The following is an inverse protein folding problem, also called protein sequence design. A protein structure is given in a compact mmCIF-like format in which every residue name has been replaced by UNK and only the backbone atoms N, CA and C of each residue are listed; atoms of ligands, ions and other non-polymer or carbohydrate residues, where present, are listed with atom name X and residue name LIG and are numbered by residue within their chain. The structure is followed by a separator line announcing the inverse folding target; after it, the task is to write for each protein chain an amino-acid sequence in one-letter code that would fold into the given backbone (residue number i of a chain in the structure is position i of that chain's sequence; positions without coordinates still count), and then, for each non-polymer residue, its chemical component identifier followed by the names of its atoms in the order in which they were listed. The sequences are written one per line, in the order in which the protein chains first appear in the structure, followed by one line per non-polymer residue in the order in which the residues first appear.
data_IF_660535196680
#
_entry.id   IF_660535196680
#
_cell.length_a   1.000
_cell.length_b   1.000
_cell.length_c   1.000
_cell.angle_alpha   90.00
_cell.angle_beta   90.00
_cell.angle_gamma   90.00
#
_symmetry.space_group_name_H-M   'P 1'
#
loop_
_entity.id
_entity.type
_entity.pdbx_description
1 polymer ?
#
# COMPACT_ATOMS: atom_id res chain seq x y z
N UNK A 1 -27.04 42.21 31.35
CA UNK A 1 -26.13 41.56 30.88
C UNK A 1 -25.77 40.93 30.21
N UNK A 2 -26.03 39.87 31.02
CA UNK A 2 -25.27 37.81 31.36
C UNK A 2 -26.39 37.16 29.82
N UNK A 3 -27.15 37.48 29.68
CA UNK A 3 -28.47 36.78 28.80
C UNK A 3 -28.10 37.71 27.26
N UNK A 4 -27.05 38.50 26.86
CA UNK A 4 -27.19 39.01 25.93
C UNK A 4 -25.77 38.78 25.24
N UNK A 5 -24.82 38.71 26.39
CA UNK A 5 -23.21 37.90 26.12
C UNK A 5 -23.85 36.80 25.93
N UNK A 6 -24.47 35.43 26.37
CA UNK A 6 -24.44 34.11 26.17
C UNK A 6 -25.56 34.10 24.68
N UNK A 7 -26.08 34.98 24.26
CA UNK A 7 -26.75 35.44 23.16
C UNK A 7 -25.68 35.27 21.53
N UNK A 8 -24.88 36.13 21.89
CA UNK A 8 -23.50 36.81 21.22
C UNK A 8 -23.09 35.06 20.92
N UNK A 9 -22.06 34.64 22.08
CA UNK A 9 -21.26 33.77 21.99
C UNK A 9 -22.08 32.32 21.45
N UNK A 10 -23.41 31.83 21.42
CA UNK A 10 -24.14 31.09 20.78
C UNK A 10 -24.39 31.37 19.07
N UNK A 11 -24.53 32.63 18.86
CA UNK A 11 -24.48 33.26 17.55
C UNK A 11 -23.04 32.97 16.62
N UNK A 12 -22.37 33.31 17.59
CA UNK A 12 -20.75 33.24 17.10
C UNK A 12 -19.90 31.60 17.01
N UNK A 13 -20.41 30.68 17.74
CA UNK A 13 -20.28 29.02 17.86
C UNK A 13 -20.73 28.66 16.48
N UNK A 14 -22.24 29.49 16.23
CA UNK A 14 -23.02 28.81 15.17
C UNK A 14 -22.27 29.24 14.05
N UNK A 15 -21.72 30.26 13.87
CA UNK A 15 -21.81 30.89 12.43
C UNK A 15 -19.81 30.31 12.35
N UNK A 16 -18.97 29.65 13.24
CA UNK A 16 -17.91 29.16 12.95
C UNK A 16 -17.84 27.73 12.84
N UNK A 17 -18.93 26.91 13.41
CA UNK A 17 -18.99 25.59 13.24
C UNK A 17 -19.41 25.67 11.35
N UNK A 18 -19.75 25.74 10.69
CA UNK A 18 -20.07 25.57 9.20
C UNK A 18 -19.35 25.82 8.06
N UNK A 19 -17.79 26.16 8.86
CA UNK A 19 -16.58 25.97 7.74
C UNK A 19 -15.50 24.78 7.83
N UNK A 20 -16.07 24.12 8.99
CA UNK A 20 -14.88 22.75 9.71
C UNK A 20 -15.21 21.52 8.58
N UNK A 21 -16.66 21.26 7.56
CA UNK A 21 -16.35 20.38 6.89
C UNK A 21 -16.29 21.03 5.37
N UNK A 22 -14.63 21.26 5.42
CA UNK A 22 -14.41 21.01 3.79
C UNK A 22 -14.45 19.47 3.34
N UNK A 23 -15.54 19.51 2.62
CA UNK A 23 -15.65 18.66 1.41
C UNK A 23 -14.20 18.79 0.47
N UNK A 24 -13.58 17.86 0.48
CA UNK A 24 -12.50 18.05 -0.37
C UNK A 24 -13.13 17.64 -1.75
N UNK A 25 -12.72 18.39 -3.02
CA UNK A 25 -13.46 18.83 -3.76
C UNK A 25 -13.46 17.83 -4.88
N UNK A 26 -14.73 16.62 -5.03
CA UNK A 26 -14.32 15.37 -5.58
C UNK A 26 -13.73 15.77 -6.76
N UNK A 27 -12.49 15.93 -7.08
CA UNK A 27 -11.96 16.48 -8.34
C UNK A 27 -12.30 15.70 -9.56
N UNK A 28 -13.41 15.34 -10.05
CA UNK A 28 -14.05 15.05 -11.65
C UNK A 28 -13.25 15.26 -12.72
N UNK A 29 -11.62 15.07 -12.66
CA UNK A 29 -11.34 15.23 -13.68
C UNK A 29 -11.02 14.41 -14.59
N UNK A 30 -11.80 13.88 -15.51
CA UNK A 30 -12.28 13.22 -16.62
C UNK A 30 -10.65 12.17 -16.60
N UNK A 31 -9.51 12.92 -16.71
CA UNK A 31 -8.20 12.41 -16.83
C UNK A 31 -7.84 11.57 -15.63
N UNK A 32 -8.49 11.45 -14.62
CA UNK A 32 -8.17 10.81 -13.53
C UNK A 32 -9.14 9.48 -13.28
N UNK A 33 -10.33 9.65 -13.97
CA UNK A 33 -11.78 9.17 -13.59
C UNK A 33 -12.88 9.44 -14.67
N UNK A 34 -12.69 8.13 -15.24
CA UNK A 34 -13.48 7.75 -16.61
C UNK A 34 -13.13 7.07 -17.45
N UNK A 35 -14.45 6.48 -18.47
CA UNK A 35 -14.48 5.90 -19.55
C UNK A 35 -13.39 5.67 -20.18
N UNK A 36 -12.20 7.13 -20.61
CA UNK A 36 -11.35 7.26 -21.19
C UNK A 36 -9.76 7.42 -20.41
N UNK A 37 -10.04 7.04 -19.31
CA UNK A 37 -9.19 6.82 -18.27
C UNK A 37 -8.22 5.45 -18.32
N UNK A 38 -7.24 5.63 -18.96
CA UNK A 38 -6.32 4.35 -18.93
C UNK A 38 -5.13 4.15 -18.19
N UNK A 39 -5.28 3.47 -17.07
CA UNK A 39 -4.76 3.52 -15.90
C UNK A 39 -3.23 3.06 -16.35
N UNK A 40 -1.77 4.31 -16.65
CA UNK A 40 -0.71 3.62 -17.74
C UNK A 40 0.32 2.61 -16.27
N UNK A 41 0.25 2.58 -15.20
CA UNK A 41 1.28 1.58 -14.33
C UNK A 41 0.32 0.14 -14.05
N UNK A 42 -0.36 0.24 -14.79
CA UNK A 42 -0.87 -1.18 -14.85
C UNK A 42 -0.84 -2.42 -15.85
N UNK A 43 0.32 -3.57 -15.96
CA UNK A 43 0.79 -4.34 -16.72
C UNK A 43 -0.05 -5.30 -16.43
N UNK A 44 -0.47 -5.69 -17.52
CA UNK A 44 -1.91 -6.85 -17.00
C UNK A 44 -1.35 -8.27 -18.68
N UNK A 45 -1.17 -9.24 -17.63
CA UNK A 45 -0.68 -10.36 -19.06
C UNK A 45 -2.07 -10.71 -19.71
N UNK A 46 -2.55 -10.60 -20.61
CA UNK A 46 -4.11 -10.57 -21.91
C UNK A 46 -4.80 -12.25 -21.18
N UNK A 47 -4.05 -13.07 -21.36
CA UNK A 47 -4.33 -14.22 -20.73
C UNK A 47 -4.54 -14.89 -19.31
N UNK A 48 -4.20 -13.66 -18.36
CA UNK A 48 -4.76 -13.55 -16.88
C UNK A 48 -3.49 -14.45 -16.46
N UNK A 49 -3.23 -14.76 -14.85
CA UNK A 49 -2.13 -15.40 -14.45
C UNK A 49 -2.23 -16.91 -14.37
N UNK A 50 -0.81 -17.02 -14.88
CA UNK A 50 -0.85 -18.36 -14.93
C UNK A 50 -1.32 -19.59 -14.09
N UNK A 51 -1.85 -20.15 -14.60
CA UNK A 51 -2.43 -21.54 -13.31
C UNK A 51 -1.35 -22.23 -12.55
N UNK A 52 -0.31 -22.40 -12.51
CA UNK A 52 0.85 -22.50 -12.00
C UNK A 52 0.94 -21.96 -10.74
N UNK A 53 0.70 -21.11 -10.78
CA UNK A 53 0.85 -20.09 -9.48
C UNK A 53 0.30 -19.79 -8.48
N UNK A 54 0.33 -20.64 -7.55
CA UNK A 54 -0.33 -20.98 -6.44
C UNK A 54 -0.01 -20.26 -5.42
N UNK A 55 1.22 -19.99 -5.16
CA UNK A 55 1.94 -19.47 -4.05
C UNK A 55 2.98 -18.36 -4.20
N UNK A 56 2.86 -17.33 -3.39
CA UNK A 56 3.22 -15.83 -3.91
C UNK A 56 3.87 -15.55 -2.39
N UNK A 57 5.72 -14.89 -2.53
CA UNK A 57 6.23 -14.67 -1.60
C UNK A 57 5.86 -13.28 -1.67
N UNK A 58 5.38 -12.81 -0.43
CA UNK A 58 5.32 -11.32 -0.48
C UNK A 58 6.38 -11.06 0.14
N UNK A 59 6.96 -9.76 -0.25
CA UNK A 59 8.06 -9.44 0.21
C UNK A 59 8.03 -7.97 1.60
N UNK A 60 8.86 -7.71 2.25
CA UNK A 60 8.42 -6.98 3.44
C UNK A 60 8.05 -5.33 2.89
N UNK A 61 6.99 -5.04 3.65
CA UNK A 61 6.70 -3.40 3.71
C UNK A 61 7.88 -2.94 3.75
N UNK A 62 7.98 -1.93 2.56
CA UNK A 62 8.80 -0.89 2.60
C UNK A 62 8.20 0.34 2.67
N UNK A 63 9.24 1.57 2.93
CA UNK A 63 8.88 3.34 2.49
C UNK A 63 9.67 2.85 0.66
N UNK A 64 8.20 3.24 0.15
CA UNK A 64 9.04 3.72 -0.82
C UNK A 64 10.31 4.98 -1.24
N UNK A 65 11.12 4.41 -2.01
CA UNK A 65 12.41 5.43 -2.39
C UNK A 65 12.24 6.69 -2.28
N UNK A 66 12.78 7.25 -0.91
CA UNK A 66 12.67 8.51 -0.50
C UNK A 66 11.79 9.07 0.47
N UNK A 67 10.65 8.11 0.67
CA UNK A 67 9.48 8.52 1.26
C UNK A 67 9.46 8.74 3.18
N UNK A 68 10.21 9.27 3.19
CA UNK A 68 10.78 9.36 4.72
C UNK A 68 9.40 9.39 5.71
N UNK A 69 7.74 9.82 4.82
CA UNK A 69 6.96 10.32 5.91
C UNK A 69 6.48 8.75 6.09
N UNK A 70 6.46 8.00 5.08
CA UNK A 70 6.02 6.76 5.07
C UNK A 70 6.59 5.80 5.75
N UNK A 71 7.46 6.19 6.46
CA UNK A 71 8.55 5.14 7.52
C UNK A 71 8.04 4.64 8.76
N UNK A 72 7.47 5.74 9.62
CA UNK A 72 6.64 5.60 10.54
C UNK A 72 5.48 4.74 10.22
N UNK A 73 4.57 4.40 8.73
CA UNK A 73 3.75 3.85 8.40
C UNK A 73 3.54 2.44 8.39
N UNK A 74 5.10 2.34 8.12
CA UNK A 74 5.39 0.79 7.33
C UNK A 74 5.08 -0.45 8.48
N UNK A 75 5.91 0.13 9.93
CA UNK A 75 5.57 -1.10 10.90
C UNK A 75 4.34 -1.37 11.17
N UNK A 76 2.90 -0.08 11.16
CA UNK A 76 1.27 -0.27 11.52
C UNK A 76 0.63 -1.28 10.27
N UNK A 77 1.76 -0.37 9.03
CA UNK A 77 0.66 -1.00 7.92
C UNK A 77 1.24 -2.47 7.18
N UNK A 78 2.15 -3.10 7.47
CA UNK A 78 2.65 -4.46 7.43
C UNK A 78 1.80 -5.59 8.15
N UNK A 79 1.58 -5.02 9.13
CA UNK A 79 0.24 -6.22 9.85
C UNK A 79 -1.46 -6.08 9.00
N UNK A 80 -1.36 -4.59 8.50
CA UNK A 80 -2.75 -4.60 8.23
C UNK A 80 -2.87 -5.28 6.34
N UNK A 81 -1.85 -5.20 5.67
CA UNK A 81 -1.50 -5.44 4.29
C UNK A 81 -2.24 -7.33 4.73
N UNK A 82 -0.84 -8.46 5.69
CA UNK A 82 -0.63 -9.22 5.77
C UNK A 82 -2.10 -9.65 6.07
N UNK A 83 -2.69 -8.30 6.40
CA UNK A 83 -4.27 -9.71 7.35
C UNK A 83 -5.19 -9.30 6.05
N UNK A 84 -5.10 -8.26 5.21
CA UNK A 84 -5.85 -8.40 4.32
C UNK A 84 -5.88 -9.59 3.17
N UNK A 85 -4.35 -9.54 2.54
CA UNK A 85 -4.25 -11.00 1.92
C UNK A 85 -4.87 -12.06 2.63
N UNK A 86 -4.81 -12.36 4.13
CA UNK A 86 -4.60 -13.62 4.39
C UNK A 86 -6.05 -13.64 4.22
N UNK A 87 -7.19 -12.92 4.49
CA UNK A 87 -8.80 -12.59 4.39
C UNK A 87 -9.08 -12.87 3.25
N UNK A 88 -8.07 -12.11 2.17
CA UNK A 88 -9.18 -12.50 0.94
C UNK A 88 -8.67 -14.03 -0.22
N UNK A 89 -7.87 -14.32 0.37
CA UNK A 89 -7.09 -15.99 -0.19
C UNK A 89 -7.20 -15.91 -1.75
N UNK A 90 -6.69 -14.84 -2.35
CA UNK A 90 -6.73 -14.96 -3.61
C UNK A 90 -5.31 -15.85 -4.59
N UNK A 91 -4.17 -16.16 -3.24
CA UNK A 91 -3.02 -16.66 -3.06
C UNK A 91 -2.95 -17.52 -1.70
N UNK A 92 -2.11 -18.40 -1.92
CA UNK A 92 -0.95 -18.64 -0.89
C UNK A 92 0.48 -17.95 -0.53
N UNK A 93 -0.54 -17.14 0.80
CA UNK A 93 1.08 -15.55 0.95
C UNK A 93 1.72 -16.53 1.61
N UNK A 94 3.02 -16.33 0.68
CA UNK A 94 4.38 -16.66 2.41
C UNK A 94 4.97 -15.03 2.79
N UNK A 95 4.62 -14.70 4.00
CA UNK A 95 5.79 -13.74 4.20
C UNK A 95 7.29 -13.48 4.78
N UNK A 96 7.64 -13.06 3.79
CA UNK A 96 8.98 -12.76 3.64
C UNK A 96 9.79 -11.59 4.90
N UNK A 97 10.02 -11.89 5.97
CA UNK A 97 10.24 -10.68 6.80
C UNK A 97 12.02 -10.33 6.12
N UNK A 98 12.09 -8.80 6.76
CA UNK A 98 13.43 -8.23 6.20
C UNK A 98 14.58 -9.07 7.36
N UNK A 99 14.45 -9.90 8.56
CA UNK A 99 15.57 -10.72 8.87
C UNK A 99 15.69 -11.97 7.68
N UNK A 100 14.66 -12.57 7.24
CA UNK A 100 15.12 -13.43 5.92
C UNK A 100 15.46 -13.25 5.12
N UNK A 101 14.76 -11.99 4.73
CA UNK A 101 15.58 -11.53 3.61
C UNK A 101 17.35 -11.28 3.57
N UNK A 102 17.65 -10.79 4.80
CA UNK A 102 18.70 -10.67 5.53
C UNK A 102 20.09 -11.18 5.46
N UNK A 103 19.16 -12.61 5.79
CA UNK A 103 19.84 -14.21 6.09
C UNK A 103 19.98 -14.63 4.71
N UNK A 104 19.12 -14.12 3.33
CA UNK A 104 19.70 -15.38 1.74
C UNK A 104 19.96 -14.25 1.44
N UNK A 105 19.82 -12.76 1.57
CA UNK A 105 20.08 -12.25 -0.17
C UNK A 105 21.31 -10.94 0.56
N UNK A 106 21.72 -10.97 1.96
CA UNK A 106 22.37 -9.71 2.54
C UNK A 106 21.31 -8.28 2.50
N UNK A 107 20.06 -8.45 2.25
CA UNK A 107 19.64 -7.04 2.51
C UNK A 107 18.59 -7.26 3.02
N UNK A 108 17.78 -6.18 3.57
CA UNK A 108 16.51 -6.23 4.17
C UNK A 108 15.58 -5.80 3.79
N UNK A 109 15.76 -4.92 2.73
CA UNK A 109 14.82 -5.05 1.38
C UNK A 109 15.29 -4.93 0.03
N UNK A 110 14.48 -5.24 -0.92
CA UNK A 110 14.79 -5.28 -1.89
C UNK A 110 13.88 -4.53 -3.02
N UNK A 111 13.78 -3.48 -3.99
CA UNK A 111 12.92 -2.62 -4.69
C UNK A 111 12.52 -3.19 -5.62
N UNK A 112 10.88 -2.85 -6.20
CA UNK A 112 10.88 -3.62 -7.74
C UNK A 112 11.90 -2.96 -8.34
N UNK A 113 12.07 -1.41 -8.27
CA UNK A 113 12.87 -0.77 -9.36
C UNK A 113 14.30 -1.00 -9.81
N UNK A 114 14.96 -1.59 -8.69
CA UNK A 114 16.10 -2.10 -8.97
C UNK A 114 16.66 -3.31 -9.64
N UNK A 115 17.36 -3.36 -9.89
CA UNK A 115 18.45 -5.06 -10.28
C UNK A 115 18.53 -6.23 -9.15
N UNK A 116 17.47 -6.56 -9.69
CA UNK A 116 17.25 -7.93 -8.44
C UNK A 116 19.26 -8.66 -8.20
N UNK A 117 18.66 -9.25 -6.90
CA UNK A 117 20.40 -9.89 -7.05
C UNK A 117 20.52 -11.36 -8.04
N UNK A 118 21.47 -11.38 -8.28
CA UNK A 118 21.51 -12.84 -9.05
C UNK A 118 21.07 -14.06 -8.20
N UNK A 119 19.98 -14.74 -8.80
CA UNK A 119 19.11 -16.11 -9.14
C UNK A 119 18.36 -15.63 -7.92
N UNK A 120 17.69 -14.08 -8.03
CA UNK A 120 16.69 -13.74 -6.52
C UNK A 120 15.77 -14.89 -6.81
N UNK A 121 15.08 -15.33 -7.69
CA UNK A 121 13.76 -15.73 -8.07
C UNK A 121 13.80 -17.87 -8.05
N UNK A 122 15.53 -18.11 -8.00
CA UNK A 122 15.35 -18.97 -7.70
C UNK A 122 15.89 -19.80 -6.79
N UNK A 123 16.47 -18.68 -5.63
CA UNK A 123 16.69 -18.75 -4.50
C UNK A 123 15.27 -18.48 -3.57
N UNK A 124 14.78 -17.84 -4.01
CA UNK A 124 13.48 -17.41 -3.18
C UNK A 124 12.80 -18.32 -3.29
N UNK A 125 12.25 -18.87 -4.65
CA UNK A 125 11.53 -20.02 -5.20
C UNK A 125 11.94 -21.39 -3.92
N UNK A 126 13.52 -21.99 -3.96
CA UNK A 126 13.83 -23.20 -3.10
C UNK A 126 13.67 -22.86 -1.82
N UNK A 127 13.93 -21.66 -1.17
CA UNK A 127 13.91 -21.26 0.45
C UNK A 127 12.27 -21.17 0.76
N UNK A 128 11.63 -20.49 -0.11
CA UNK A 128 10.07 -20.70 -0.25
C UNK A 128 8.80 -21.74 -0.37
N UNK A 129 9.05 -22.13 -1.63
CA UNK A 129 8.53 -23.15 -2.38
C UNK A 129 7.19 -21.68 -3.15
N UNK A 130 7.64 -20.74 -3.08
CA UNK A 130 6.58 -19.83 -4.10
C UNK A 130 7.19 -19.85 -5.32
N UNK A 131 6.08 -19.66 -5.99
CA UNK A 131 6.14 -19.75 -8.06
C UNK A 131 6.35 -17.75 -8.05
N UNK A 132 5.50 -16.84 -7.61
CA UNK A 132 5.90 -15.29 -7.66
C UNK A 132 5.90 -14.90 -6.53
N UNK A 133 6.51 -13.22 -6.53
CA UNK A 133 7.23 -11.97 -5.87
C UNK A 133 6.28 -11.16 -5.65
N UNK A 134 5.62 -10.58 -4.87
CA UNK A 134 4.86 -9.47 -4.46
C UNK A 134 5.60 -8.39 -3.20
N UNK A 135 6.43 -7.19 -4.76
CA UNK A 135 7.31 -6.25 -3.85
C UNK A 135 6.27 -5.09 -3.22
N UNK A 136 5.97 -4.82 -2.25
CA UNK A 136 5.15 -3.90 -1.29
C UNK A 136 6.06 -2.62 -0.74
N UNK A 137 5.15 -1.62 -1.12
CA UNK A 137 6.10 -0.13 -1.07
C UNK A 137 4.39 0.86 -0.57
N UNK A 138 5.38 1.52 0.39
CA UNK A 138 4.59 2.68 1.14
C UNK A 138 4.39 3.79 0.09
#
# INVERSE_FOLDING_TARGET
MKKMILRYTLLAAFLCGGTACQQVAKLKNGAYIGPFYTVGNVYETPEGLEPHIKRVAMMPLTSGRGNRNAERGVHQMQAVLTEEFSRNRIFDIVTVTPGRLQRIFGRRAIYADEPLPHDFLQILQRETGCQAVLFTEL
#
